data_IF_567627267434
#
_entry.id   IF_567627267434
#
_cell.length_a   1.000
_cell.length_b   1.000
_cell.length_c   1.000
_cell.angle_alpha   90.00
_cell.angle_beta   90.00
_cell.angle_gamma   90.00
#
_symmetry.space_group_name_H-M   'P 1'
#
loop_
_entity.id
_entity.type
_entity.pdbx_description
1 polymer ?
#
# COMPACT_ATOMS: atom_id res chain seq x y z
N UNK A 1 -32.42 -46.76 19.89
CA UNK A 1 -31.66 -46.73 20.66
C UNK A 1 -30.38 -45.88 20.51
N UNK A 2 -30.21 -44.46 20.07
CA UNK A 2 -29.25 -43.74 19.22
C UNK A 2 -28.69 -42.98 20.56
N UNK A 3 -27.31 -44.01 20.75
CA UNK A 3 -26.24 -43.43 21.97
C UNK A 3 -25.79 -41.99 21.77
N UNK A 4 -25.87 -41.24 22.75
CA UNK A 4 -25.14 -39.90 22.30
C UNK A 4 -23.71 -39.72 22.97
N UNK A 5 -23.16 -39.22 21.49
CA UNK A 5 -21.66 -39.03 21.50
C UNK A 5 -20.91 -38.84 22.67
N UNK A 6 -19.75 -39.53 23.09
CA UNK A 6 -20.10 -39.11 24.34
C UNK A 6 -18.32 -38.36 24.38
N UNK A 7 -17.56 -38.37 22.75
CA UNK A 7 -16.57 -37.62 22.48
C UNK A 7 -16.86 -35.84 22.47
N UNK A 8 -16.62 -34.86 23.64
CA UNK A 8 -16.36 -33.59 23.19
C UNK A 8 -15.87 -33.10 22.36
N UNK A 9 -16.51 -32.33 21.43
CA UNK A 9 -15.59 -31.48 20.76
C UNK A 9 -14.44 -30.95 21.11
N UNK A 10 -12.65 -30.99 20.84
CA UNK A 10 -11.70 -30.72 21.20
C UNK A 10 -11.51 -29.36 21.33
N UNK A 11 -11.49 -28.50 22.24
CA UNK A 11 -11.62 -27.28 22.82
C UNK A 11 -9.52 -26.77 22.56
N UNK A 12 -9.16 -27.73 22.27
CA UNK A 12 -7.63 -27.49 22.76
C UNK A 12 -7.33 -26.93 21.02
N UNK A 13 -6.21 -25.77 20.85
CA UNK A 13 -6.36 -25.84 19.20
C UNK A 13 -5.27 -26.86 18.98
N UNK A 14 -5.16 -27.29 18.01
CA UNK A 14 -4.73 -28.17 17.42
C UNK A 14 -3.63 -27.70 16.54
N UNK A 15 -2.11 -27.39 16.76
CA UNK A 15 -1.44 -27.21 15.69
C UNK A 15 -1.36 -27.17 14.26
N UNK A 16 -1.93 -26.48 13.59
CA UNK A 16 -1.65 -26.58 12.22
C UNK A 16 -0.48 -26.66 11.66
N UNK A 17 0.73 -27.84 11.23
CA UNK A 17 2.26 -27.53 11.00
C UNK A 17 1.90 -26.68 9.29
N UNK A 18 1.45 -26.43 8.62
CA UNK A 18 1.46 -25.55 7.64
C UNK A 18 -0.08 -25.08 7.39
N UNK A 19 -0.17 -23.70 7.59
CA UNK A 19 -1.26 -22.77 6.91
C UNK A 19 -1.45 -22.89 5.45
N UNK A 20 -2.54 -23.51 5.09
CA UNK A 20 -2.88 -23.21 3.71
C UNK A 20 -2.64 -22.15 3.05
N UNK A 21 -1.96 -21.86 1.70
CA UNK A 21 -1.80 -21.33 0.92
C UNK A 21 -3.27 -20.17 0.31
N UNK A 22 -3.08 -18.54 0.32
CA UNK A 22 -4.53 -18.05 -0.19
C UNK A 22 -3.90 -18.09 -1.71
N UNK A 23 -5.18 -17.48 -2.34
CA UNK A 23 -5.42 -16.88 -4.02
C UNK A 23 -4.68 -16.39 -4.53
N UNK A 24 -4.68 -15.66 -3.41
CA UNK A 24 -4.04 -14.00 -4.01
C UNK A 24 -2.62 -13.81 -2.92
N UNK A 25 -2.39 -14.62 -2.42
CA UNK A 25 -1.16 -14.43 -0.71
C UNK A 25 -1.40 -13.36 0.45
N UNK A 26 -2.48 -13.22 -0.10
CA UNK A 26 -3.06 -12.03 1.66
C UNK A 26 -3.59 -12.95 2.29
N UNK A 27 -3.07 -12.36 3.30
CA UNK A 27 -3.36 -13.37 4.99
C UNK A 27 -4.29 -12.07 5.71
N UNK A 28 -5.57 -12.59 6.21
CA UNK A 28 -6.64 -12.47 7.21
C UNK A 28 -6.62 -10.91 6.49
N UNK A 29 -6.56 -9.85 7.19
CA UNK A 29 -6.41 -8.12 6.47
C UNK A 29 -5.14 -7.68 6.10
N UNK A 30 -4.58 -8.45 6.13
CA UNK A 30 -3.18 -8.16 5.32
C UNK A 30 -2.95 -8.53 3.72
N UNK A 31 -3.87 -7.38 2.91
CA UNK A 31 -3.16 -7.59 1.57
C UNK A 31 -2.29 -7.93 0.96
N UNK A 32 -1.81 -9.05 0.07
CA UNK A 32 -1.12 -8.63 -0.95
C UNK A 32 -0.83 -7.13 -1.72
N UNK A 33 0.36 -6.55 -2.15
CA UNK A 33 0.43 -5.32 -2.60
C UNK A 33 1.69 -5.53 -3.48
N UNK A 34 1.39 -5.54 -4.94
CA UNK A 34 2.14 -5.52 -5.68
C UNK A 34 2.99 -4.33 -6.29
N UNK A 35 4.34 -4.31 -6.69
CA UNK A 35 5.11 -3.32 -6.88
C UNK A 35 3.76 -2.31 -7.94
N UNK A 36 3.92 -1.11 -8.01
CA UNK A 36 3.42 -0.08 -8.33
C UNK A 36 3.45 -0.40 -10.43
N UNK A 37 4.29 -0.80 -10.84
CA UNK A 37 4.72 -0.54 -11.86
C UNK A 37 4.33 -2.13 -12.57
N UNK A 38 3.46 -3.38 -11.52
CA UNK A 38 3.12 -4.39 -12.37
C UNK A 38 1.69 -4.54 -12.78
N UNK A 39 1.09 -3.36 -12.37
CA UNK A 39 -0.29 -2.78 -12.61
C UNK A 39 -0.34 -3.00 -14.27
N UNK A 40 -1.55 -3.18 -14.55
CA UNK A 40 -1.93 -2.91 -15.63
C UNK A 40 -2.63 -0.96 -15.86
N UNK A 41 -1.90 -0.61 -16.64
CA UNK A 41 -2.77 0.72 -17.27
C UNK A 41 -1.45 2.25 -17.20
N UNK A 42 -0.60 1.70 -18.07
CA UNK A 42 0.32 2.95 -18.49
C UNK A 42 -0.36 4.23 -19.18
N UNK A 43 -1.53 4.26 -19.69
CA UNK A 43 -1.94 5.20 -20.57
C UNK A 43 -3.19 5.93 -19.66
N UNK A 44 -3.47 5.34 -18.36
CA UNK A 44 -4.47 6.64 -17.47
C UNK A 44 -4.15 7.50 -16.88
N UNK A 45 -4.63 8.46 -16.13
CA UNK A 45 -4.74 9.48 -15.37
C UNK A 45 -5.50 9.55 -14.36
N UNK A 46 -5.46 9.59 -12.81
CA UNK A 46 -6.08 9.86 -12.00
C UNK A 46 -6.46 11.41 -11.93
N UNK A 47 -5.72 12.90 -12.30
CA UNK A 47 -5.96 13.70 -12.17
C UNK A 47 -6.58 14.25 -13.66
N UNK A 48 -7.25 15.35 -13.61
CA UNK A 48 -7.55 16.17 -14.56
C UNK A 48 -6.86 17.41 -14.40
N UNK A 49 -5.86 17.27 -15.27
CA UNK A 49 -4.95 18.37 -15.54
C UNK A 49 -5.23 18.96 -16.68
N UNK A 50 -5.14 20.44 -16.96
CA UNK A 50 -5.43 21.25 -17.70
C UNK A 50 -3.92 20.92 -18.93
N UNK A 51 -4.23 20.96 -20.26
CA UNK A 51 -3.72 20.79 -21.20
C UNK A 51 -2.61 21.43 -21.42
N UNK A 52 -1.09 21.47 -21.40
CA UNK A 52 0.33 22.47 -21.29
C UNK A 52 -0.43 23.12 -22.68
N UNK A 53 0.10 24.35 -21.67
CA UNK A 53 0.23 25.79 -22.66
C UNK A 53 2.01 25.96 -23.17
N UNK A 54 1.77 25.98 -24.56
CA UNK A 54 2.73 26.13 -25.27
C UNK A 54 3.66 24.87 -25.78
N UNK A 55 4.34 25.22 -27.02
CA UNK A 55 5.26 24.13 -27.16
C UNK A 55 6.74 24.31 -26.46
N UNK A 56 7.24 23.38 -26.73
CA UNK A 56 8.51 23.19 -25.74
C UNK A 56 9.79 23.21 -27.05
N UNK A 57 9.47 24.33 -27.86
CA UNK A 57 10.54 25.00 -28.63
C UNK A 57 11.73 25.71 -28.17
N UNK A 58 11.53 26.14 -27.03
CA UNK A 58 12.43 27.08 -25.79
C UNK A 58 13.83 25.63 -25.70
N UNK A 59 13.55 24.42 -25.40
CA UNK A 59 14.49 23.23 -25.05
C UNK A 59 14.87 23.29 -25.44
N UNK A 60 15.00 23.31 -27.48
CA UNK A 60 15.69 22.88 -28.51
C UNK A 60 16.01 20.93 -28.34
N UNK A 61 17.02 21.13 -28.47
CA UNK A 61 17.31 19.25 -28.11
C UNK A 61 17.07 18.45 -26.90
N UNK A 62 16.99 19.15 -25.98
CA UNK A 62 16.42 19.03 -24.69
C UNK A 62 15.09 18.07 -25.04
N UNK A 63 14.24 17.77 -25.40
CA UNK A 63 12.84 17.62 -25.65
C UNK A 63 13.27 15.81 -25.38
N UNK A 64 12.05 15.53 -24.51
CA UNK A 64 12.47 13.81 -24.58
C UNK A 64 11.94 13.09 -25.67
N UNK A 65 12.49 11.75 -25.72
CA UNK A 65 12.37 11.37 -27.21
C UNK A 65 11.98 9.88 -27.00
N UNK A 66 11.74 9.01 -25.97
CA UNK A 66 10.88 8.38 -25.19
C UNK A 66 10.18 8.73 -24.00
N UNK A 67 8.93 7.50 -23.74
CA UNK A 67 8.13 8.02 -22.81
C UNK A 67 8.50 8.08 -21.55
N UNK A 68 8.51 8.78 -20.33
CA UNK A 68 8.18 8.72 -18.88
C UNK A 68 8.52 7.14 -18.60
N UNK A 69 8.06 6.72 -19.03
CA UNK A 69 8.15 5.04 -18.22
C UNK A 69 7.52 5.54 -16.86
N UNK A 70 6.35 5.70 -16.52
CA UNK A 70 5.44 6.08 -15.70
C UNK A 70 4.40 5.07 -15.56
N UNK A 71 3.74 4.47 -14.37
CA UNK A 71 2.63 3.65 -14.50
C UNK A 71 1.27 4.91 -14.56
N UNK A 72 0.28 4.55 -15.09
CA UNK A 72 -0.69 5.16 -15.19
C UNK A 72 -1.49 4.72 -14.10
N UNK A 73 -2.23 5.54 -13.20
CA UNK A 73 -3.55 5.25 -12.06
C UNK A 73 -4.54 5.89 -11.98
N UNK A 74 -5.29 6.04 -11.59
CA UNK A 74 -6.99 6.44 -11.76
C UNK A 74 -6.71 6.66 -10.16
N UNK A 75 -7.31 8.40 -9.25
CA UNK A 75 -7.18 8.43 -7.80
C UNK A 75 -7.62 7.29 -7.11
N UNK A 76 -8.59 6.37 -6.83
CA UNK A 76 -9.07 5.19 -6.14
C UNK A 76 -8.16 4.08 -6.18
N UNK A 77 -7.08 3.94 -7.31
CA UNK A 77 -6.08 2.89 -7.71
C UNK A 77 -4.77 3.38 -6.53
N UNK A 78 -4.50 4.49 -6.78
CA UNK A 78 -3.31 4.89 -6.35
C UNK A 78 -3.47 5.15 -4.63
N UNK A 79 -4.61 5.68 -4.04
CA UNK A 79 -5.44 5.78 -2.75
C UNK A 79 -5.02 3.92 -2.23
N UNK A 80 -5.80 3.47 -2.80
CA UNK A 80 -5.20 1.79 -2.33
C UNK A 80 -4.32 1.50 -2.48
N UNK A 81 -2.99 1.59 -2.96
CA UNK A 81 -1.86 1.04 -3.63
C UNK A 81 -1.36 1.27 -2.03
N UNK A 82 -1.26 2.82 -2.14
CA UNK A 82 -0.18 3.65 -0.65
C UNK A 82 -0.98 3.28 0.58
N UNK A 83 -2.23 3.04 0.23
CA UNK A 83 -2.96 2.92 2.28
C UNK A 83 -2.75 1.41 2.11
N UNK A 84 -2.27 0.27 1.19
CA UNK A 84 -2.13 -1.16 1.32
C UNK A 84 -0.46 -1.01 1.71
N UNK A 85 0.21 -0.20 1.11
CA UNK A 85 1.90 -0.29 0.94
C UNK A 85 1.74 0.21 2.93
N UNK A 86 1.00 1.31 3.86
CA UNK A 86 1.50 1.61 4.69
C UNK A 86 1.06 1.08 5.94
N UNK A 87 -0.05 -0.40 5.59
CA UNK A 87 -0.34 -1.34 6.61
C UNK A 87 1.31 -2.41 6.72
N UNK A 88 1.81 -2.35 5.88
CA UNK A 88 3.34 -2.75 6.02
C UNK A 88 4.32 -2.31 7.08
N UNK A 89 4.48 -1.06 6.90
CA UNK A 89 4.96 -0.05 7.68
C UNK A 89 5.00 0.03 8.92
N UNK A 90 6.25 0.15 10.19
CA UNK A 90 6.15 0.15 11.10
C UNK A 90 6.00 2.07 11.22
N UNK A 91 5.33 2.66 12.27
CA UNK A 91 5.35 4.11 12.05
C UNK A 91 5.30 4.69 13.30
N UNK A 92 5.98 5.57 13.61
CA UNK A 92 5.73 6.56 15.45
C UNK A 92 4.54 6.47 15.49
N UNK A 93 3.59 6.67 15.07
CA UNK A 93 1.78 6.66 15.13
C UNK A 93 1.65 5.69 15.84
N UNK A 94 2.16 4.91 15.46
CA UNK A 94 1.63 3.07 15.97
C UNK A 94 2.38 2.34 17.63
N UNK A 95 3.44 2.19 17.11
CA UNK A 95 4.25 2.34 18.64
C UNK A 95 5.55 2.83 18.59
N UNK A 96 6.32 2.48 20.01
CA UNK A 96 7.79 2.56 20.30
C UNK A 96 8.84 2.77 19.36
N UNK A 97 9.42 3.97 19.25
CA UNK A 97 10.39 3.52 17.95
C UNK A 97 12.03 4.12 18.50
N UNK A 98 12.55 3.33 19.34
CA UNK A 98 13.72 3.20 20.41
C UNK A 98 15.09 3.05 19.37
N UNK A 99 15.05 3.85 18.21
CA UNK A 99 15.90 4.27 17.63
C UNK A 99 16.79 6.04 18.09
N UNK A 100 18.13 5.12 18.75
CA UNK A 100 19.11 6.05 18.90
C UNK A 100 19.88 7.33 17.94
N UNK A 101 19.83 7.94 18.16
CA UNK A 101 20.73 9.42 17.21
C UNK A 101 19.35 9.56 16.28
N UNK A 102 18.49 9.18 16.14
CA UNK A 102 17.22 9.60 15.28
C UNK A 102 16.04 10.14 16.19
N UNK A 103 16.37 10.41 17.11
CA UNK A 103 15.26 11.50 18.10
C UNK A 103 13.91 11.66 17.53
N UNK A 104 13.30 10.09 17.45
CA UNK A 104 12.16 9.36 16.92
C UNK A 104 10.88 9.66 17.81
N UNK A 105 10.78 11.47 18.30
CA UNK A 105 9.99 12.12 18.89
C UNK A 105 8.38 12.08 18.23
N UNK A 106 7.48 12.07 19.03
CA UNK A 106 5.60 12.64 18.71
C UNK A 106 6.12 13.59 17.77
N UNK A 107 4.99 13.51 16.64
CA UNK A 107 4.93 14.49 15.70
C UNK A 107 3.55 15.08 15.88
N UNK A 108 3.14 15.89 16.63
CA UNK A 108 2.50 16.17 16.62
C UNK A 108 1.15 17.32 15.22
N UNK A 109 -0.20 16.60 15.32
CA UNK A 109 -0.90 16.72 14.03
C UNK A 109 -1.34 18.20 13.42
N UNK A 110 -1.23 19.03 14.94
CA UNK A 110 -0.84 20.50 14.75
C UNK A 110 -0.01 21.21 13.43
N UNK A 111 1.05 20.56 13.73
CA UNK A 111 2.54 20.87 12.24
C UNK A 111 1.58 21.03 11.50
N UNK A 112 1.41 19.93 10.98
CA UNK A 112 0.50 19.84 9.46
C UNK A 112 -0.28 20.67 9.33
N UNK A 113 -0.95 21.06 10.04
CA UNK A 113 -2.58 22.01 10.23
C UNK A 113 -1.85 23.07 9.47
N UNK A 114 -0.44 23.97 10.41
CA UNK A 114 0.35 24.76 10.62
C UNK A 114 0.97 25.12 9.18
N UNK A 115 1.31 24.03 8.22
CA UNK A 115 2.49 24.59 7.52
C UNK A 115 1.19 24.16 6.07
N UNK A 116 -0.11 24.13 6.12
CA UNK A 116 -0.93 23.58 4.83
C UNK A 116 -1.39 25.33 4.81
#
# INVERSE_FOLDING_TARGET
>A
MSTMNTVGRPTTPNAVAEKPATLTGARGLLQNEHLIFEGEGWGKTGVDLPEPKGSASDLGDLVRKDPIGLPGLSEPEAMRHYVRLSQKNHAIDLAIYPLGSCTMKHNPRLNEKMAR
#
